data_IF_661602043385
#
_entry.id   IF_661602043385
#
_cell.length_a   1.000
_cell.length_b   1.000
_cell.length_c   1.000
_cell.angle_alpha   90.00
_cell.angle_beta   90.00
_cell.angle_gamma   90.00
#
_symmetry.space_group_name_H-M   'P 1'
#
loop_
_entity.id
_entity.type
_entity.pdbx_description
1 polymer ?
#
# COMPACT_ATOMS: atom_id res chain seq x y z
N UNK A 1 -12.47 12.62 -11.39
CA UNK A 1 -12.82 13.00 -10.09
C UNK A 1 -13.90 12.79 -10.06
N UNK A 2 -15.02 13.51 -11.07
CA UNK A 2 -16.93 13.74 -10.70
C UNK A 2 -17.25 12.31 -10.38
N UNK A 3 -16.99 11.36 -11.10
CA UNK A 3 -16.96 9.97 -10.69
C UNK A 3 -16.68 9.07 -9.80
N UNK A 4 -15.87 9.63 -8.88
CA UNK A 4 -15.23 9.33 -7.75
C UNK A 4 -16.06 9.64 -6.44
N UNK A 5 -16.59 11.46 -6.69
CA UNK A 5 -17.46 11.90 -5.97
C UNK A 5 -18.77 11.29 -5.99
N UNK A 6 -19.15 11.16 -7.13
CA UNK A 6 -21.06 10.38 -6.90
C UNK A 6 -21.08 8.29 -6.64
N UNK A 7 -19.44 7.98 -6.32
CA UNK A 7 -19.60 6.83 -5.70
C UNK A 7 -18.92 6.57 -4.18
N UNK A 8 -18.67 8.00 -3.55
CA UNK A 8 -18.14 8.07 -2.10
C UNK A 8 -19.16 7.48 -1.65
N UNK A 9 -20.36 7.33 -1.54
CA UNK A 9 -21.50 6.56 -0.37
C UNK A 9 -21.31 5.42 -0.89
N UNK A 10 -20.81 4.83 -1.76
CA UNK A 10 -20.32 3.31 -1.77
C UNK A 10 -18.88 2.80 -1.15
N UNK A 11 -18.26 4.06 -0.79
CA UNK A 11 -17.15 3.61 -0.55
C UNK A 11 -17.39 3.33 0.97
N UNK A 12 -17.65 4.50 1.33
CA UNK A 12 -18.18 4.84 2.69
C UNK A 12 -18.71 3.39 3.21
N UNK A 13 -19.67 3.01 2.60
CA UNK A 13 -20.92 1.98 2.79
C UNK A 13 -19.86 0.36 2.99
N UNK A 14 -18.84 0.41 1.86
CA UNK A 14 -17.63 -0.73 2.23
C UNK A 14 -16.80 -0.64 3.17
N UNK A 15 -16.53 0.34 4.07
CA UNK A 15 -15.82 0.43 5.06
C UNK A 15 -14.40 1.25 4.88
N UNK A 16 -14.49 1.38 3.83
CA UNK A 16 -13.18 2.61 3.19
C UNK A 16 -13.28 3.92 3.89
N UNK A 17 -11.81 4.18 4.44
CA UNK A 17 -11.53 5.10 5.48
C UNK A 17 -10.67 6.28 4.84
N UNK A 18 -10.04 6.17 4.09
CA UNK A 18 -8.93 6.55 2.88
C UNK A 18 -8.86 6.32 1.80
N UNK A 19 -8.82 7.38 0.58
CA UNK A 19 -8.59 6.79 -0.64
C UNK A 19 -7.22 7.41 -1.49
N UNK A 20 -6.48 6.40 -1.87
CA UNK A 20 -5.29 6.84 -2.80
C UNK A 20 -5.45 6.30 -3.83
N UNK A 21 -5.40 7.47 -4.82
CA UNK A 21 -5.30 7.37 -6.40
C UNK A 21 -4.08 7.43 -6.87
N UNK A 22 -3.60 6.72 -8.45
CA UNK A 22 -2.36 7.12 -8.91
C UNK A 22 -2.44 8.37 -8.80
N UNK A 23 -1.27 8.70 -9.89
CA UNK A 23 -1.11 9.92 -9.48
C UNK A 23 -2.15 10.79 -10.76
N UNK A 24 -2.52 12.29 -10.63
CA UNK A 24 -3.24 12.97 -10.64
C UNK A 24 -3.12 13.84 -11.83
N UNK A 25 -2.05 14.40 -11.35
CA UNK A 25 -1.41 15.45 -12.31
C UNK A 25 -0.97 15.58 -13.50
N UNK A 26 -0.82 16.94 -14.30
CA UNK A 26 -0.63 16.85 -15.77
C UNK A 26 0.44 16.09 -16.53
N UNK A 27 -0.05 15.08 -17.44
CA UNK A 27 1.51 14.12 -17.98
C UNK A 27 0.41 14.34 -19.38
N UNK A 28 1.58 15.09 -19.97
CA UNK A 28 1.54 15.91 -21.51
C UNK A 28 2.53 14.49 -22.37
N UNK A 29 2.59 13.50 -21.63
CA UNK A 29 3.97 12.99 -23.05
C UNK A 29 3.00 12.15 -23.89
N UNK A 30 3.71 12.17 -24.72
CA UNK A 30 3.06 11.81 -26.48
C UNK A 30 2.76 10.19 -26.38
N UNK A 31 2.92 9.53 -25.41
CA UNK A 31 3.09 8.10 -25.53
C UNK A 31 3.11 7.43 -23.69
N UNK A 32 2.69 6.56 -23.69
CA UNK A 32 3.07 6.10 -21.77
C UNK A 32 1.74 7.17 -20.52
N UNK A 33 1.15 8.59 -21.51
CA UNK A 33 0.71 9.54 -20.37
C UNK A 33 -0.44 8.78 -19.56
N UNK A 34 -0.99 7.33 -19.88
CA UNK A 34 -2.36 6.92 -18.77
C UNK A 34 -1.85 6.72 -17.31
N UNK A 35 -0.04 6.44 -17.35
CA UNK A 35 -0.17 6.22 -15.86
C UNK A 35 0.35 7.47 -15.23
N UNK A 36 0.25 8.49 -15.48
CA UNK A 36 0.23 10.25 -14.65
C UNK A 36 1.71 10.54 -14.06
N UNK A 37 2.73 8.93 -14.32
CA UNK A 37 4.05 9.77 -13.27
C UNK A 37 5.14 10.50 -14.29
N UNK A 38 5.40 10.63 -15.43
CA UNK A 38 5.76 11.47 -16.06
C UNK A 38 5.22 12.97 -16.15
N UNK A 39 4.80 13.83 -14.94
CA UNK A 39 4.29 14.71 -15.07
C UNK A 39 4.94 16.12 -15.44
N UNK A 40 3.90 16.73 -16.25
CA UNK A 40 4.28 17.75 -17.36
C UNK A 40 4.16 19.48 -16.43
N UNK A 41 3.33 19.19 -15.36
CA UNK A 41 2.64 20.37 -14.60
C UNK A 41 2.39 19.45 -13.22
N UNK A 42 3.07 20.02 -12.17
CA UNK A 42 3.44 19.57 -10.71
C UNK A 42 2.28 20.24 -9.79
N UNK A 43 1.37 21.60 -10.67
CA UNK A 43 0.32 22.14 -9.67
C UNK A 43 -0.86 22.19 -10.53
N UNK A 44 -1.02 21.18 -11.42
CA UNK A 44 -2.26 21.36 -12.23
C UNK A 44 -3.08 20.08 -12.56
N UNK A 45 -3.82 19.98 -12.12
CA UNK A 45 -4.54 18.21 -12.28
C UNK A 45 -5.10 17.85 -13.81
N UNK A 46 -4.77 16.67 -14.39
CA UNK A 46 -4.75 16.35 -15.64
C UNK A 46 -6.55 16.50 -15.90
N UNK A 47 -6.28 17.44 -16.81
CA UNK A 47 -7.44 17.53 -17.52
C UNK A 47 -8.58 16.48 -18.04
N UNK A 48 -8.11 15.26 -18.16
CA UNK A 48 -8.64 14.34 -18.36
C UNK A 48 -9.24 13.59 -17.45
N UNK A 49 -9.30 13.99 -15.78
CA UNK A 49 -9.36 13.81 -14.61
C UNK A 49 -10.51 14.62 -14.45
N UNK A 50 -9.82 15.82 -14.37
CA UNK A 50 -11.25 17.17 -14.08
C UNK A 50 -10.20 18.01 -13.97
N UNK A 51 -10.36 19.39 -12.88
CA UNK A 51 -9.52 20.64 -12.39
C UNK A 51 -9.31 20.45 -11.23
N UNK A 52 -8.38 21.23 -10.53
CA UNK A 52 -7.42 21.70 -9.31
C UNK A 52 -8.97 21.53 -8.51
N UNK A 53 -10.13 22.56 -8.58
CA UNK A 53 -11.06 22.77 -8.00
C UNK A 53 -12.21 21.55 -7.96
N UNK A 54 -12.20 20.48 -8.82
CA UNK A 54 -12.79 19.13 -8.80
C UNK A 54 -11.64 18.29 -7.41
N UNK A 55 -10.72 18.75 -7.38
CA UNK A 55 -9.67 17.83 -6.44
C UNK A 55 -9.69 18.16 -5.04
N UNK A 56 -10.21 19.78 -5.05
CA UNK A 56 -10.20 20.26 -3.75
C UNK A 56 -12.26 19.71 -3.19
N UNK A 57 -12.27 19.99 -4.11
CA UNK A 57 -14.14 19.58 -3.81
C UNK A 57 -14.41 17.89 -3.18
N UNK A 58 -13.43 17.17 -3.80
CA UNK A 58 -13.63 15.77 -3.86
C UNK A 58 -13.12 15.56 -2.26
N UNK A 59 -12.00 16.09 -1.71
CA UNK A 59 -11.00 16.72 -0.37
C UNK A 59 -12.43 16.60 0.34
N UNK A 60 -13.15 17.71 -0.11
CA UNK A 60 -14.05 18.79 1.29
C UNK A 60 -15.31 17.53 1.31
N UNK A 61 -15.96 16.99 0.06
CA UNK A 61 -16.81 15.58 -0.12
C UNK A 61 -16.32 14.35 1.24
N UNK A 62 -15.24 14.27 1.29
CA UNK A 62 -14.45 12.92 1.82
C UNK A 62 -14.11 13.57 3.28
N UNK A 63 -13.98 14.56 3.23
CA UNK A 63 -14.19 15.12 4.82
C UNK A 63 -15.36 14.85 5.71
N UNK A 64 -16.49 15.29 5.04
CA UNK A 64 -17.70 15.55 5.30
C UNK A 64 -18.14 14.00 5.89
N UNK A 65 -17.60 12.93 5.39
CA UNK A 65 -17.64 11.66 5.29
C UNK A 65 -16.86 10.93 6.28
N UNK A 66 -15.95 11.66 7.48
CA UNK A 66 -14.54 11.47 8.29
C UNK A 66 -14.03 10.39 7.10
N UNK A 67 -13.43 10.46 5.90
CA UNK A 67 -12.94 9.87 5.17
C UNK A 67 -11.96 10.24 4.77
N UNK A 68 -10.16 10.12 4.42
CA UNK A 68 -8.65 10.86 4.50
C UNK A 68 -8.96 10.53 2.79
N UNK A 69 -7.91 11.93 2.28
CA UNK A 69 -7.80 11.92 1.04
C UNK A 69 -6.01 11.78 0.89
N UNK A 70 -6.16 11.08 0.10
CA UNK A 70 -4.10 10.67 -0.20
C UNK A 70 -3.41 10.64 -1.55
N UNK A 71 -2.51 11.49 -2.03
CA UNK A 71 -2.11 11.81 -3.24
C UNK A 71 -1.01 10.85 -3.23
N UNK A 72 -1.10 10.21 -4.90
CA UNK A 72 0.39 9.69 -5.09
C UNK A 72 1.11 11.20 -5.63
N UNK A 73 1.76 11.11 -5.06
CA UNK A 73 3.74 12.02 -5.46
C UNK A 73 4.76 11.83 -5.46
N UNK A 74 5.00 12.61 -6.78
CA UNK A 74 6.46 12.25 -7.53
C UNK A 74 7.47 13.39 -7.10
N UNK A 75 8.72 12.57 -5.88
CA UNK A 75 9.53 13.29 -5.99
C UNK A 75 10.77 13.03 -7.14
N UNK A 76 10.95 12.03 -7.16
CA UNK A 76 12.38 11.54 -7.79
C UNK A 76 12.38 12.20 -9.22
N UNK A 77 11.57 12.08 -10.17
CA UNK A 77 11.59 12.82 -11.15
C UNK A 77 9.98 13.40 -11.90
N UNK A 78 10.57 14.06 -13.48
CA UNK A 78 9.02 14.69 -13.59
C UNK A 78 9.12 14.29 -15.21
N UNK A 79 7.90 14.35 -15.51
CA UNK A 79 7.78 14.21 -17.24
C UNK A 79 9.29 15.40 -18.13
N UNK A 80 9.45 14.75 -19.13
CA UNK A 80 10.52 15.18 -20.19
C UNK A 80 9.62 16.66 -20.46
N UNK A 81 8.06 16.59 -21.01
CA UNK A 81 7.21 17.46 -21.25
C UNK A 81 7.18 18.39 -20.45
N UNK A 82 7.91 18.39 -18.98
CA UNK A 82 7.63 19.34 -17.74
C UNK A 82 8.02 21.02 -18.22
N UNK A 83 7.60 22.14 -17.93
CA UNK A 83 7.64 22.96 -18.50
C UNK A 83 9.07 23.54 -17.95
N UNK A 84 9.72 23.30 -17.10
CA UNK A 84 10.69 23.84 -16.14
C UNK A 84 11.92 22.59 -17.03
N UNK A 85 11.27 21.50 -17.20
CA UNK A 85 12.23 20.48 -17.86
C UNK A 85 12.97 20.86 -19.13
N UNK A 86 11.64 21.93 -20.13
CA UNK A 86 11.97 22.19 -21.16
C UNK A 86 12.82 23.90 -21.07
N UNK A 87 13.16 24.22 -19.87
CA UNK A 87 13.65 25.86 -20.00
C UNK A 87 14.14 25.38 -18.34
N UNK A 88 15.26 24.48 -18.14
CA UNK A 88 15.95 24.68 -16.72
C UNK A 88 16.26 25.95 -16.28
N UNK A 89 15.65 26.29 -15.40
CA UNK A 89 16.72 27.33 -14.53
C UNK A 89 18.11 27.44 -14.15
N UNK A 90 18.55 25.75 -14.26
CA UNK A 90 19.65 24.91 -13.88
C UNK A 90 19.78 24.24 -14.25
N UNK A 91 21.22 23.68 -15.16
CA UNK A 91 21.45 22.51 -15.66
C UNK A 91 21.25 21.15 -14.10
N UNK A 92 21.75 21.64 -13.23
CA UNK A 92 22.35 21.01 -11.96
C UNK A 92 20.32 21.18 -11.10
N UNK A 93 19.34 21.18 -11.90
CA UNK A 93 18.16 20.64 -11.26
C UNK A 93 17.88 19.54 -11.71
N UNK A 94 18.61 18.68 -12.67
CA UNK A 94 18.10 17.33 -13.30
C UNK A 94 19.51 16.83 -12.98
N UNK A 95 19.66 15.27 -12.73
CA UNK A 95 20.69 14.81 -12.99
C UNK A 95 21.30 14.42 -14.41
N UNK A 96 22.66 14.35 -14.68
CA UNK A 96 23.27 14.62 -15.86
C UNK A 96 24.28 13.37 -15.61
N UNK A 97 24.86 12.61 -17.01
CA UNK A 97 25.99 11.96 -16.88
C UNK A 97 27.04 12.59 -17.99
N UNK A 98 27.52 13.32 -17.68
CA UNK A 98 28.04 14.14 -19.09
C UNK A 98 28.71 12.80 -20.10
N UNK A 99 29.55 12.18 -19.85
CA UNK A 99 30.25 11.01 -20.53
C UNK A 99 29.25 10.56 -21.77
N UNK A 100 27.97 10.83 -21.70
CA UNK A 100 26.51 10.71 -22.79
C UNK A 100 25.95 11.50 -23.49
N UNK A 101 26.78 12.96 -22.68
CA UNK A 101 26.50 13.65 -23.39
C UNK A 101 26.44 14.16 -25.23
N UNK A 102 25.15 14.47 -25.48
CA UNK A 102 24.58 14.39 -26.77
C UNK A 102 24.38 15.67 -27.35
N UNK A 103 23.65 15.64 -29.01
CA UNK A 103 23.19 16.85 -29.11
C UNK A 103 22.88 17.59 -28.52
N UNK A 104 21.71 16.99 -27.94
CA UNK A 104 20.37 17.83 -27.45
C UNK A 104 20.56 17.71 -25.53
N UNK A 105 21.62 17.72 -25.10
CA UNK A 105 21.86 17.85 -23.56
C UNK A 105 21.11 19.58 -23.23
N UNK A 106 21.05 19.12 -22.06
CA UNK A 106 21.01 18.14 -20.82
C UNK A 106 19.99 16.81 -21.05
N UNK A 107 19.11 17.02 -22.40
CA UNK A 107 18.56 15.71 -21.93
C UNK A 107 18.43 14.84 -22.44
N UNK A 108 19.78 14.23 -23.27
CA UNK A 108 20.36 13.27 -24.42
C UNK A 108 21.44 13.19 -23.28
N UNK A 109 21.41 13.53 -21.97
CA UNK A 109 23.06 13.53 -21.59
C UNK A 109 22.56 12.54 -20.37
N UNK A 110 21.65 11.42 -20.66
CA UNK A 110 21.19 10.30 -19.18
C UNK A 110 21.72 9.29 -19.24
N UNK A 111 22.00 8.68 -18.30
CA UNK A 111 22.09 7.22 -18.18
C UNK A 111 20.47 6.14 -17.03
N UNK A 112 20.27 5.28 -17.60
CA UNK A 112 19.42 4.77 -16.80
C UNK A 112 19.68 4.42 -15.29
N UNK A 113 18.76 3.96 -14.61
CA UNK A 113 19.06 4.03 -13.33
C UNK A 113 19.29 2.24 -13.45
N UNK A 114 20.31 1.66 -12.39
CA UNK A 114 20.49 0.22 -12.35
C UNK A 114 19.35 -0.49 -11.60
N UNK A 115 18.61 0.23 -10.86
CA UNK A 115 17.35 0.04 -10.13
C UNK A 115 17.94 -0.70 -8.64
N UNK A 116 19.52 -0.46 -8.32
CA UNK A 116 19.96 -1.68 -7.30
C UNK A 116 19.50 -0.23 -5.81
N UNK A 117 18.20 -0.05 -5.37
CA UNK A 117 18.31 0.96 -3.92
C UNK A 117 19.14 0.64 -2.68
N UNK A 118 19.59 -0.79 -2.95
CA UNK A 118 20.64 -1.17 -1.75
C UNK A 118 21.81 -0.45 -1.56
N UNK A 119 22.57 -0.36 -2.99
CA UNK A 119 23.70 0.61 -3.16
C UNK A 119 23.66 1.80 -1.95
N UNK A 120 22.55 2.36 -1.76
CA UNK A 120 22.38 3.52 -1.00
C UNK A 120 22.95 3.78 0.32
N UNK A 121 22.87 2.21 0.72
CA UNK A 121 22.98 1.68 2.44
C UNK A 121 24.22 0.89 2.35
N UNK A 122 24.28 0.43 1.35
CA UNK A 122 24.96 -0.78 1.60
C UNK A 122 26.90 -0.17 1.70
N UNK A 123 27.76 -0.53 2.95
CA UNK A 123 29.26 0.51 3.10
C UNK A 123 29.77 -0.29 2.53
N UNK A 124 29.95 -1.25 1.32
CA UNK A 124 30.70 -1.42 0.23
C UNK A 124 30.45 -1.69 -0.86
N UNK A 125 29.30 -0.74 -1.21
CA UNK A 125 28.68 -0.43 -2.49
C UNK A 125 29.76 0.92 -3.22
N UNK A 126 30.03 0.31 -4.61
CA UNK A 126 31.28 1.40 -6.04
C UNK A 126 30.17 2.61 -5.17
N UNK A 127 30.35 3.75 -5.57
CA UNK A 127 30.61 4.87 -5.95
C UNK A 127 29.82 5.45 -7.42
N UNK A 128 30.11 4.57 -8.31
CA UNK A 128 28.98 4.17 -9.13
C UNK A 128 28.30 3.98 -9.37
N UNK A 129 27.81 2.65 -8.55
CA UNK A 129 26.84 1.82 -8.55
C UNK A 129 25.68 2.64 -8.06
N UNK A 130 26.05 3.01 -6.49
CA UNK A 130 25.72 4.18 -5.51
C UNK A 130 24.64 5.54 -6.84
N UNK A 131 25.37 5.92 -7.73
CA UNK A 131 25.70 7.16 -8.46
C UNK A 131 24.43 6.82 -9.61
N UNK A 132 24.60 5.62 -10.21
CA UNK A 132 23.58 4.99 -10.98
C UNK A 132 21.93 4.54 -10.41
N UNK A 133 21.96 4.02 -9.10
CA UNK A 133 20.50 4.31 -8.13
C UNK A 133 20.07 5.51 -8.22
N UNK A 134 21.01 6.41 -7.54
CA UNK A 134 20.38 7.81 -7.33
C UNK A 134 20.08 8.88 -8.46
N UNK A 135 21.28 8.91 -9.54
CA UNK A 135 21.17 9.54 -10.22
C UNK A 135 20.54 9.46 -11.68
N UNK A 136 20.17 7.91 -11.96
CA UNK A 136 19.85 7.26 -13.10
C UNK A 136 18.72 7.40 -13.20
N UNK A 137 18.16 7.98 -14.75
CA UNK A 137 17.23 8.05 -15.02
C UNK A 137 16.15 6.77 -15.09
N UNK A 138 14.61 6.70 -14.75
CA UNK A 138 13.96 5.15 -15.28
C UNK A 138 13.97 5.69 -16.66
N UNK A 139 13.88 6.21 -17.73
CA UNK A 139 13.20 6.69 -19.02
C UNK A 139 13.91 7.75 -19.53
N UNK A 140 14.11 7.74 -20.36
CA UNK A 140 14.37 9.07 -21.29
C UNK A 140 13.24 9.92 -21.46
N UNK A 141 12.06 9.45 -20.93
CA UNK A 141 10.74 10.42 -20.96
C UNK A 141 10.60 10.73 -19.24
N UNK A 142 11.74 10.73 -18.09
CA UNK A 142 11.54 11.03 -17.21
C UNK A 142 12.79 11.20 -16.31
N UNK A 143 12.87 12.63 -16.26
CA UNK A 143 14.25 13.03 -16.07
C UNK A 143 14.13 13.25 -14.95
N UNK A 144 15.27 12.91 -14.56
CA UNK A 144 15.76 12.29 -12.38
C UNK A 144 16.05 14.13 -12.05
N UNK A 145 15.26 14.38 -10.80
CA UNK A 145 15.87 15.75 -10.16
C UNK A 145 16.41 15.47 -9.25
N UNK A 146 17.44 16.61 -8.90
CA UNK A 146 18.78 16.62 -8.12
C UNK A 146 18.08 17.34 -7.35
N UNK A 147 17.35 16.65 -6.01
CA UNK A 147 17.23 16.30 -4.87
C UNK A 147 18.84 17.47 -3.89
N UNK A 148 19.61 16.97 -4.14
CA UNK A 148 20.87 17.58 -3.43
C UNK A 148 21.27 19.13 -4.23
N UNK A 149 20.76 19.36 -5.13
CA UNK A 149 20.23 21.14 -5.17
C UNK A 149 19.15 21.73 -4.20
N UNK A 150 20.08 22.67 -3.45
CA UNK A 150 18.85 23.14 -2.65
C UNK A 150 17.54 24.00 -3.22
N UNK A 151 17.90 24.39 -4.46
CA UNK A 151 16.78 25.32 -5.38
C UNK A 151 15.64 24.23 -5.60
N UNK A 152 15.99 22.93 -6.28
CA UNK A 152 14.81 22.30 -6.73
C UNK A 152 14.42 21.12 -5.21
N UNK A 153 15.32 21.13 -4.21
CA UNK A 153 14.29 20.69 -2.94
C UNK A 153 13.78 21.74 -2.57
N UNK A 154 13.93 23.18 -2.63
CA UNK A 154 13.07 23.40 -2.33
C UNK A 154 11.61 23.95 -2.85
N UNK A 155 11.52 23.58 -4.45
CA UNK A 155 11.16 23.91 -4.85
C UNK A 155 10.18 22.33 -4.67
N UNK A 156 10.47 21.59 -4.41
CA UNK A 156 9.55 20.00 -4.44
C UNK A 156 8.66 20.22 -3.01
N UNK A 157 9.58 21.00 -1.66
CA UNK A 157 8.63 21.14 -0.24
C UNK A 157 7.71 22.39 -0.88
N UNK A 158 8.14 23.35 -1.24
CA UNK A 158 6.78 24.28 -1.50
C UNK A 158 5.85 24.13 -2.19
N UNK A 159 6.05 22.67 -3.15
CA UNK A 159 5.12 22.16 -3.88
C UNK A 159 3.62 21.28 -3.41
N UNK A 160 4.46 20.72 -2.49
CA UNK A 160 3.72 19.90 -1.53
C UNK A 160 3.20 20.48 -0.40
N UNK A 161 4.13 21.45 0.21
CA UNK A 161 3.03 22.53 0.82
C UNK A 161 1.55 23.16 0.55
N UNK A 162 1.89 23.42 -1.23
CA UNK A 162 0.84 24.27 -1.51
C UNK A 162 -0.07 23.32 -1.79
N UNK A 163 0.00 21.88 -1.95
CA UNK A 163 -1.02 20.85 -2.37
C UNK A 163 -1.79 20.38 -1.24
N UNK A 164 -1.24 20.58 -0.15
CA UNK A 164 -1.78 20.28 1.12
C UNK A 164 -2.87 21.60 1.54
N UNK A 165 -2.16 22.83 1.29
CA UNK A 165 -2.70 24.19 1.92
C UNK A 165 -4.15 24.24 1.01
N UNK A 166 -3.90 23.89 -0.23
CA UNK A 166 -5.02 24.36 -1.22
C UNK A 166 -5.71 23.18 -1.31
N UNK A 167 -5.91 22.19 -1.17
CA UNK A 167 -6.56 21.01 -1.39
C UNK A 167 -6.96 20.43 0.24
N UNK A 168 -6.47 20.58 1.23
CA UNK A 168 -6.26 19.95 2.49
C UNK A 168 -6.70 18.66 2.26
N UNK A 169 -5.83 17.98 1.73
CA UNK A 169 -5.57 16.36 1.61
C UNK A 169 -4.95 15.75 3.11
N UNK A 170 -4.77 14.63 3.20
CA UNK A 170 -4.53 13.93 4.76
C UNK A 170 -3.13 13.28 4.38
N UNK A 171 -2.79 13.32 3.54
CA UNK A 171 -0.86 12.61 2.96
C UNK A 171 -0.83 12.15 1.64
N UNK A 172 0.64 11.59 1.58
CA UNK A 172 1.21 11.59 0.61
C UNK A 172 1.17 10.15 0.81
N UNK A 173 1.33 9.12 -0.31
CA UNK A 173 2.02 8.11 -0.95
C UNK A 173 3.21 8.79 -1.60
N UNK A 174 4.44 8.47 -1.78
CA UNK A 174 5.92 9.10 -2.09
C UNK A 174 6.02 7.91 -3.30
N UNK A 175 5.72 7.84 -4.52
CA UNK A 175 5.90 6.98 -5.24
C UNK A 175 7.77 7.03 -5.68
N UNK A 176 8.24 5.75 -5.83
CA UNK A 176 9.74 5.39 -5.75
C UNK A 176 10.77 5.98 -4.66
N UNK A 177 10.23 6.38 -3.73
CA UNK A 177 11.03 7.25 -2.44
C UNK A 177 12.26 6.81 -2.19
N UNK A 178 12.55 5.40 -2.36
CA UNK A 178 14.20 4.84 -2.01
C UNK A 178 14.93 5.06 -2.93
N UNK A 179 14.41 5.49 -4.24
CA UNK A 179 15.36 6.39 -5.36
C UNK A 179 15.82 7.62 -5.54
N UNK A 180 14.99 8.40 -4.89
CA UNK A 180 15.70 9.68 -4.32
C UNK A 180 16.70 9.79 -3.77
N UNK A 181 17.56 11.03 -3.94
CA UNK A 181 18.91 11.53 -3.05
C UNK A 181 18.24 10.79 -1.68
N UNK A 182 19.40 10.07 -0.67
CA UNK A 182 18.74 9.90 -0.06
C UNK A 182 18.65 11.12 1.45
N UNK A 183 19.52 12.09 1.04
CA UNK A 183 19.36 13.04 2.62
C UNK A 183 18.39 14.18 1.54
N UNK A 184 18.33 13.91 0.39
CA UNK A 184 17.73 15.64 -0.29
C UNK A 184 15.66 15.00 0.65
N UNK A 185 15.46 13.55 -0.31
CA UNK A 185 14.10 13.27 0.72
C UNK A 185 13.88 13.06 1.71
N UNK A 186 14.74 12.96 2.80
CA UNK A 186 14.88 12.93 3.94
C UNK A 186 14.97 14.43 4.79
N UNK A 187 15.12 14.92 4.01
CA UNK A 187 15.02 16.65 4.46
C UNK A 187 13.62 17.02 3.96
N UNK A 188 13.40 16.95 2.58
CA UNK A 188 11.66 17.03 2.69
C UNK A 188 11.05 16.31 3.02
N UNK A 189 11.21 14.94 3.68
CA UNK A 189 9.93 14.58 4.49
C UNK A 189 9.72 15.55 5.80
N UNK A 190 10.98 15.58 6.16
CA UNK A 190 11.05 16.45 7.66
C UNK A 190 10.62 17.45 7.15
N UNK A 191 10.40 18.27 6.33
CA UNK A 191 10.21 19.68 6.56
C UNK A 191 8.59 19.86 6.12
N UNK A 192 7.95 18.79 5.47
CA UNK A 192 6.67 18.50 5.85
C UNK A 192 5.97 18.01 7.00
N UNK A 193 6.97 16.87 7.84
CA UNK A 193 6.15 16.71 8.96
C UNK A 193 6.56 17.68 10.01
N UNK A 194 7.62 18.43 10.16
CA UNK A 194 7.71 19.46 11.21
C UNK A 194 6.54 20.32 10.55
N UNK A 195 6.31 20.85 9.60
CA UNK A 195 4.99 22.04 9.52
C UNK A 195 3.69 21.09 9.63
N UNK A 196 3.59 19.71 9.50
CA UNK A 196 2.19 19.05 9.34
C UNK A 196 2.54 18.05 10.48
N UNK A 197 3.04 18.05 11.40
CA UNK A 197 2.86 16.65 12.78
C UNK A 197 2.35 15.63 12.31
N UNK A 198 0.63 15.79 12.40
CA UNK A 198 -0.20 14.75 12.14
C UNK A 198 -0.86 14.58 10.36
N UNK A 199 0.21 15.17 9.43
CA UNK A 199 0.42 14.39 8.05
C UNK A 199 0.53 12.95 7.81
N UNK A 200 0.48 11.84 7.31
CA UNK A 200 1.15 10.72 6.88
C UNK A 200 2.06 10.84 5.48
N UNK A 201 2.64 9.99 5.64
CA UNK A 201 3.84 10.10 4.52
C UNK A 201 4.19 8.55 4.56
N UNK A 202 3.65 7.37 2.96
CA UNK A 202 3.71 6.63 3.28
C UNK A 202 4.66 6.38 1.68
N UNK A 203 6.08 6.15 2.50
CA UNK A 203 7.21 5.68 0.78
C UNK A 203 6.99 4.48 0.37
N UNK A 204 7.03 4.27 -0.91
CA UNK A 204 7.47 3.59 -2.02
C UNK A 204 8.90 2.81 -1.59
N UNK A 205 8.96 1.79 -0.73
CA UNK A 205 10.56 0.87 -0.20
C UNK A 205 9.82 -0.37 -1.06
N UNK A 206 10.12 -0.78 -2.26
CA UNK A 206 9.83 -2.08 -3.02
C UNK A 206 11.55 -2.83 -2.75
N UNK A 207 11.37 -3.38 -1.53
CA UNK A 207 12.35 -4.23 -1.15
C UNK A 207 12.02 -5.31 -0.93
N UNK A 208 12.46 -6.75 -0.91
CA UNK A 208 12.20 -7.93 0.06
C UNK A 208 12.65 -8.43 0.58
N UNK A 209 13.14 -7.28 1.81
CA UNK A 209 13.83 -7.94 2.98
C UNK A 209 13.32 -6.57 3.73
N UNK A 210 12.70 -7.36 5.24
CA UNK A 210 12.18 -6.30 6.22
C UNK A 210 13.28 -5.46 6.93
N UNK A 211 14.64 -5.78 6.78
CA UNK A 211 15.90 -5.09 7.71
C UNK A 211 16.42 -3.63 6.77
N UNK A 212 15.67 -4.45 5.36
CA UNK A 212 16.09 -2.97 4.64
C UNK A 212 15.02 -1.84 3.96
N UNK A 213 13.51 -2.34 3.89
CA UNK A 213 11.92 -1.44 4.14
C UNK A 213 12.40 -0.81 5.71
N UNK A 214 12.01 -1.45 6.58
CA UNK A 214 12.57 -0.80 8.25
C UNK A 214 13.89 0.35 8.34
N UNK A 215 14.73 0.03 7.41
CA UNK A 215 16.29 1.23 7.25
C UNK A 215 15.08 2.32 6.81
N UNK A 216 14.72 2.67 6.02
CA UNK A 216 13.56 3.86 5.41
C UNK A 216 12.48 4.37 6.54
N UNK A 217 11.92 3.75 7.31
CA UNK A 217 10.89 3.90 8.43
C UNK A 217 11.86 5.05 9.16
N UNK A 218 10.68 6.34 9.68
CA UNK A 218 11.30 7.62 10.59
C UNK A 218 11.54 6.65 11.82
N UNK A 219 12.61 7.52 12.16
CA UNK A 219 13.37 6.91 13.74
C UNK A 219 14.08 5.38 13.28
N UNK A 220 14.16 4.81 12.39
CA UNK A 220 14.68 2.86 12.21
C UNK A 220 15.87 3.02 13.08
N UNK A 221 16.34 2.02 13.86
CA UNK A 221 16.92 1.36 14.80
C UNK A 221 18.01 1.22 13.58
N UNK A 222 17.85 0.17 12.92
CA UNK A 222 18.68 0.16 11.32
C UNK A 222 19.37 1.60 10.60
N UNK A 223 18.33 2.23 10.44
CA UNK A 223 18.79 3.53 9.71
C UNK A 223 19.92 4.50 10.77
N UNK A 224 19.81 4.20 11.82
CA UNK A 224 20.37 4.71 13.11
C UNK A 224 21.58 4.05 13.09
N UNK A 225 22.34 3.30 13.11
CA UNK A 225 23.45 2.54 12.60
C UNK A 225 23.89 3.04 11.47
N UNK A 226 23.80 3.92 10.38
CA UNK A 226 24.36 4.32 9.61
C UNK A 226 24.57 5.97 9.53
N UNK A 227 23.91 6.24 11.41
CA UNK A 227 23.19 8.14 11.28
C UNK A 227 22.62 8.70 10.52
N UNK A 228 21.19 7.48 9.45
CA UNK A 228 20.44 8.17 8.94
C UNK A 228 18.76 7.99 9.39
N UNK A 229 18.02 9.13 9.08
CA UNK A 229 16.74 8.98 9.07
C UNK A 229 16.13 9.50 8.26
N UNK A 230 14.97 8.60 7.86
CA UNK A 230 14.61 9.28 6.65
C UNK A 230 13.48 10.09 6.62
N UNK A 231 12.65 9.79 8.13
CA UNK A 231 12.01 11.11 8.35
C UNK A 231 10.17 10.37 7.85
N UNK A 232 10.33 9.65 7.47
CA UNK A 232 9.35 8.95 6.76
C UNK A 232 8.29 7.85 7.68
N UNK A 233 7.10 8.14 8.05
CA UNK A 233 6.04 7.65 8.82
C UNK A 233 5.98 6.50 8.79
N UNK A 234 5.75 6.19 7.52
CA UNK A 234 4.92 4.74 7.13
C UNK A 234 6.48 4.32 5.80
N UNK A 235 5.73 3.12 5.74
CA UNK A 235 6.73 2.28 4.80
C UNK A 235 5.91 1.14 3.95
N UNK A 236 5.61 0.62 2.92
CA UNK A 236 4.84 -0.32 2.11
C UNK A 236 5.70 -1.76 2.62
N UNK A 237 4.98 -2.63 3.11
CA UNK A 237 5.00 -4.13 3.65
C UNK A 237 5.00 -5.04 2.56
N UNK A 238 5.92 -4.74 1.64
CA UNK A 238 6.26 -5.93 0.53
C UNK A 238 6.46 -7.29 0.79
N UNK A 239 7.24 -7.29 2.02
CA UNK A 239 7.68 -8.81 2.52
C UNK A 239 6.14 -9.46 2.77
N UNK A 240 5.28 -9.13 3.08
CA UNK A 240 3.75 -9.55 4.07
C UNK A 240 2.89 -9.65 2.16
N UNK A 241 3.44 -8.88 1.51
CA UNK A 241 2.27 -9.18 -0.07
C UNK A 241 3.12 -10.31 -1.21
N UNK A 242 4.94 -10.09 -0.89
CA UNK A 242 5.25 -11.30 -1.67
C UNK A 242 4.94 -13.14 -1.29
N UNK A 243 4.53 -13.26 0.66
CA UNK A 243 4.20 -14.38 1.43
C UNK A 243 2.78 -14.09 0.86
N UNK A 244 1.79 -13.52 0.92
CA UNK A 244 0.90 -13.91 0.42
C UNK A 244 0.34 -13.99 -0.93
N UNK A 245 1.20 -13.60 -1.62
CA UNK A 245 1.34 -14.22 -3.24
C UNK A 245 1.59 -15.34 -3.50
N UNK A 246 1.92 -16.25 -2.57
CA UNK A 246 2.51 -17.38 -2.70
C UNK A 246 1.70 -18.55 -0.98
N UNK A 247 1.90 -18.39 0.00
CA UNK A 247 1.65 -19.08 0.94
C UNK A 247 0.04 -19.91 0.95
N UNK A 248 -1.10 -19.39 0.43
CA UNK A 248 -2.07 -19.90 0.48
C UNK A 248 -2.41 -21.04 -0.36
N UNK A 249 -1.92 -21.11 -1.84
CA UNK A 249 -1.45 -22.26 -2.90
C UNK A 249 -1.05 -23.40 -1.92
N UNK A 250 -0.03 -23.56 -1.08
CA UNK A 250 0.78 -24.63 -0.20
C UNK A 250 0.03 -25.43 0.56
N UNK A 251 -0.99 -26.11 0.78
CA UNK A 251 -1.80 -27.16 1.09
C UNK A 251 -0.96 -27.61 2.26
N UNK A 252 0.12 -28.28 1.86
CA UNK A 252 1.24 -28.78 3.03
C UNK A 252 2.12 -27.84 4.09
N UNK A 253 1.71 -28.23 5.21
CA UNK A 253 2.54 -27.77 6.30
C UNK A 253 3.79 -27.63 6.03
N UNK A 254 5.15 -27.67 5.75
CA UNK A 254 6.38 -27.51 6.10
C UNK A 254 7.20 -26.63 6.88
N UNK A 255 8.50 -26.62 6.86
CA UNK A 255 9.56 -25.55 7.54
C UNK A 255 9.02 -24.52 6.79
N UNK A 256 9.05 -24.22 5.62
CA UNK A 256 8.75 -22.88 4.88
C UNK A 256 7.73 -22.78 3.92
N UNK A 257 7.06 -23.63 4.29
CA UNK A 257 5.47 -23.60 3.29
C UNK A 257 4.27 -23.49 4.19
N UNK A 258 3.32 -23.02 3.40
CA UNK A 258 2.21 -22.27 3.88
C UNK A 258 2.16 -21.08 5.14
N UNK A 259 1.01 -21.29 6.10
CA UNK A 259 1.24 -20.36 7.03
C UNK A 259 2.33 -20.14 7.96
N UNK A 260 3.39 -20.73 7.83
CA UNK A 260 4.86 -20.27 8.63
C UNK A 260 5.20 -19.23 8.09
N UNK A 261 4.89 -18.29 6.39
CA UNK A 261 5.59 -17.60 5.69
C UNK A 261 4.86 -15.92 6.51
N UNK A 262 3.49 -16.36 6.49
CA UNK A 262 2.74 -15.30 7.72
C UNK A 262 3.79 -14.83 9.55
N UNK A 263 3.99 -16.13 9.93
CA UNK A 263 4.53 -16.24 11.02
C UNK A 263 5.92 -16.06 11.02
N UNK A 264 6.77 -15.99 10.26
CA UNK A 264 7.96 -15.70 9.56
C UNK A 264 8.07 -14.19 9.47
N UNK A 265 6.97 -13.88 8.73
CA UNK A 265 6.86 -12.24 8.35
C UNK A 265 6.64 -11.32 9.91
N UNK A 266 5.88 -11.42 10.64
CA UNK A 266 5.40 -10.76 11.97
C UNK A 266 6.84 -10.69 13.18
N UNK A 267 7.60 -12.02 12.97
CA UNK A 267 8.63 -12.25 14.01
C UNK A 267 9.57 -11.55 14.11
N UNK A 268 9.80 -10.30 13.03
CA UNK A 268 10.58 -9.35 12.63
C UNK A 268 10.13 -7.94 12.70
N UNK A 269 8.83 -7.70 13.42
CA UNK A 269 8.26 -6.68 13.44
C UNK A 269 8.88 -5.79 14.52
N UNK A 270 10.18 -6.66 15.27
CA UNK A 270 10.77 -5.70 16.33
C UNK A 270 12.12 -4.75 15.27
N UNK A 271 12.10 -4.97 14.21
CA UNK A 271 13.14 -4.08 13.00
C UNK A 271 12.37 -3.15 12.97
N UNK A 272 11.38 -2.77 13.23
CA UNK A 272 10.29 -1.28 13.06
C UNK A 272 10.32 -0.57 13.58
N UNK A 273 10.55 0.69 13.66
CA UNK A 273 9.65 1.53 14.52
C UNK A 273 8.42 1.94 15.05
N UNK A 274 7.33 2.02 14.21
CA UNK A 274 5.82 1.77 14.08
C UNK A 274 5.67 1.00 13.15
N UNK A 275 5.25 -0.36 13.75
CA UNK A 275 4.23 -1.29 12.73
C UNK A 275 2.91 -1.14 12.94
N UNK A 276 2.19 -0.20 13.78
CA UNK A 276 0.77 0.21 13.47
C UNK A 276 0.82 1.08 12.03
N UNK A 277 1.55 1.76 11.96
CA UNK A 277 1.88 2.52 10.96
C UNK A 277 2.18 2.14 9.55
N UNK A 278 2.56 0.86 9.38
CA UNK A 278 2.63 -0.12 8.01
C UNK A 278 1.90 -0.05 7.37
N UNK A 279 1.98 0.29 5.61
CA UNK A 279 1.27 -0.38 4.75
C UNK A 279 1.19 -1.48 4.18
N UNK A 280 0.52 -2.20 4.70
CA UNK A 280 -0.24 -3.55 4.26
C UNK A 280 -1.14 -4.16 3.00
N UNK A 281 -0.33 -4.73 2.24
CA UNK A 281 -1.62 -5.30 1.25
C UNK A 281 -1.32 -6.84 0.53
N UNK A 282 -2.11 -7.04 -0.09
CA UNK A 282 -2.50 -8.28 -1.02
C UNK A 282 -1.50 -7.89 -2.39
N UNK A 283 -2.34 -6.94 -2.92
CA UNK A 283 -1.98 -6.25 -4.28
C UNK A 283 -2.12 -5.03 -4.49
N UNK A 284 -1.91 -4.53 -5.73
CA UNK A 284 -1.65 -2.62 -5.75
C UNK A 284 -1.95 -2.53 -7.37
N UNK A 285 -1.59 -1.50 -7.56
CA UNK A 285 -2.11 -1.31 -8.79
C UNK A 285 -0.18 -1.49 -10.27
N UNK A 286 0.69 -2.16 -9.60
CA UNK A 286 1.91 -2.33 -9.88
C UNK A 286 2.10 -3.59 -10.23
N UNK A 287 1.32 -4.46 -8.99
CA UNK A 287 1.49 -6.59 -8.98
C UNK A 287 -0.03 -6.87 -9.52
N UNK A 288 0.50 -7.96 -9.73
CA UNK A 288 -0.78 -9.02 -9.87
C UNK A 288 -1.80 -9.00 -9.28
N UNK A 289 -2.70 -9.12 -10.12
CA UNK A 289 -4.01 -9.25 -8.83
C UNK A 289 -4.36 -10.24 -7.50
N UNK A 290 -4.78 -10.10 -7.12
CA UNK A 290 -5.30 -11.36 -5.83
C UNK A 290 -5.65 -12.66 -6.32
N UNK A 291 -6.76 -12.28 -7.27
CA UNK A 291 -8.11 -12.95 -8.07
C UNK A 291 -7.72 -13.63 -8.96
N UNK A 292 -6.82 -13.17 -9.71
CA UNK A 292 -5.70 -13.78 -10.59
C UNK A 292 -4.61 -14.81 -10.17
N UNK A 293 -3.81 -14.50 -9.23
CA UNK A 293 -3.31 -15.09 -8.37
C UNK A 293 -3.78 -16.32 -7.98
N UNK A 294 -4.67 -16.37 -7.39
CA UNK A 294 -5.50 -17.42 -6.53
C UNK A 294 -6.57 -18.14 -7.64
N UNK A 295 -6.71 -18.02 -9.14
CA UNK A 295 -7.16 -18.46 -9.79
C UNK A 295 -8.91 -18.02 -9.37
N UNK A 296 -9.25 -16.98 -9.18
CA UNK A 296 -10.51 -16.61 -8.86
C UNK A 296 -11.32 -17.37 -7.72
N UNK A 297 -10.46 -17.81 -6.96
CA UNK A 297 -10.73 -18.85 -5.62
C UNK A 297 -11.16 -17.56 -4.15
N UNK A 298 -12.48 -17.58 -4.01
CA UNK A 298 -13.04 -16.86 -3.07
C UNK A 298 -12.74 -17.04 -1.68
N UNK A 299 -12.08 -18.73 -1.52
CA UNK A 299 -11.85 -18.54 -0.39
C UNK A 299 -10.65 -18.51 -0.43
N UNK A 300 -9.57 -18.55 -1.24
CA UNK A 300 -8.59 -17.83 -0.84
C UNK A 300 -8.31 -16.31 -0.83
N UNK A 301 -9.39 -15.57 -1.34
CA UNK A 301 -9.24 -14.31 -1.11
C UNK A 301 -9.75 -14.01 0.12
N UNK A 302 -10.58 -14.54 0.53
CA UNK A 302 -11.35 -14.77 2.45
C UNK A 302 -10.06 -14.63 3.49
N UNK A 303 -9.09 -15.89 2.86
CA UNK A 303 -7.94 -15.72 3.80
C UNK A 303 -7.02 -14.69 3.94
N UNK A 304 -6.41 -14.62 2.57
CA UNK A 304 -5.65 -13.24 2.27
C UNK A 304 -6.02 -12.08 3.30
N UNK A 305 -7.41 -11.19 2.39
CA UNK A 305 -8.21 -10.55 2.90
C UNK A 305 -8.13 -9.92 4.67
N UNK A 306 -8.57 -11.40 5.11
CA UNK A 306 -8.97 -11.63 6.46
C UNK A 306 -7.41 -11.05 7.23
N UNK A 307 -6.41 -12.07 6.71
CA UNK A 307 -5.20 -11.78 7.45
C UNK A 307 -4.57 -10.13 7.24
N UNK A 308 -4.50 -9.40 5.76
CA UNK A 308 -4.37 -7.61 5.65
C UNK A 308 -5.09 -6.73 6.58
N UNK A 309 -6.71 -7.31 6.76
CA UNK A 309 -7.10 -6.49 7.42
C UNK A 309 -7.35 -6.85 8.83
N UNK A 310 -6.85 -7.84 9.64
CA UNK A 310 -6.41 -7.63 11.29
C UNK A 310 -5.35 -8.16 11.49
N UNK A 311 -4.22 -7.84 10.73
CA UNK A 311 -2.97 -7.88 11.40
C UNK A 311 -2.74 -6.31 11.50
N UNK A 312 -0.98 -6.26 12.06
CA UNK A 312 -1.00 -4.93 12.11
C UNK A 312 -0.92 -3.88 11.02
N UNK A 313 -0.73 -2.78 11.10
CA UNK A 313 -0.07 -1.85 10.13
C UNK A 313 -1.59 -1.00 9.66
N UNK A 314 -1.65 -0.40 8.50
CA UNK A 314 -2.82 0.11 7.30
C UNK A 314 -3.32 -0.64 6.41
N UNK A 315 -4.39 -1.41 6.06
CA UNK A 315 -4.38 -2.33 5.40
C UNK A 315 -4.69 -1.19 3.97
N UNK A 316 -4.17 -2.04 2.90
CA UNK A 316 -4.60 -1.38 1.39
C UNK A 316 -5.19 -1.93 0.97
N UNK A 317 -6.50 -2.03 0.13
CA UNK A 317 -7.07 -2.59 -0.80
C UNK A 317 -7.19 -2.11 -1.77
N UNK A 318 -6.76 -2.79 -3.27
CA UNK A 318 -6.67 -2.11 -4.19
C UNK A 318 -8.69 -2.31 -5.03
N UNK A 319 -9.05 -1.69 -5.43
CA UNK A 319 -10.26 -0.89 -6.31
C UNK A 319 -10.67 -2.42 -6.97
N UNK A 320 -11.74 -3.05 -7.09
CA UNK A 320 -12.39 -4.18 -7.92
C UNK A 320 -11.46 -5.90 -7.05
N UNK A 321 -11.06 -5.28 -6.34
CA UNK A 321 -10.84 -6.72 -5.45
C UNK A 321 -12.17 -6.95 -4.52
N UNK A 322 -12.98 -6.38 -3.69
CA UNK A 322 -13.77 -6.53 -3.61
C UNK A 322 -15.20 -6.87 -3.95
N UNK A 323 -14.96 -7.13 -5.09
CA UNK A 323 -15.84 -7.52 -6.36
C UNK A 323 -15.09 -8.98 -7.28
N UNK A 324 -14.16 -9.21 -6.62
CA UNK A 324 -13.29 -10.64 -7.29
C UNK A 324 -12.88 -9.94 -8.65
N UNK A 325 -12.21 -8.95 -8.91
CA UNK A 325 -11.39 -8.22 -10.61
C UNK A 325 -10.59 -9.30 -10.61
N UNK A 326 -9.91 -9.43 -11.91
CA UNK A 326 -9.13 -10.40 -11.74
C UNK A 326 -8.13 -9.48 -12.64
N UNK A 327 -6.62 -9.83 -13.04
CA UNK A 327 -5.84 -9.45 -14.00
C UNK A 327 -4.17 -9.68 -14.04
N UNK A 328 -3.86 -10.38 -14.94
CA UNK A 328 -2.86 -10.73 -14.96
C UNK A 328 -1.34 -9.49 -15.41
N UNK A 329 -0.58 -9.42 -14.76
CA UNK A 329 0.53 -8.04 -14.53
C UNK A 329 1.40 -8.73 -15.82
N UNK A 330 1.46 -9.92 -16.70
CA UNK A 330 2.38 -10.77 -17.27
C UNK A 330 1.56 -10.25 -18.79
N UNK A 331 0.61 -9.39 -18.85
CA UNK A 331 0.07 -8.80 -19.76
C UNK A 331 0.38 -7.47 -19.95
N UNK A 332 0.78 -6.94 -18.87
CA UNK A 332 1.20 -5.73 -19.02
C UNK A 332 0.07 -4.79 -17.71
N UNK A 333 0.16 -3.19 -17.43
CA UNK A 333 -0.73 -2.51 -16.80
C UNK A 333 -1.94 -2.63 -17.03
N UNK A 334 -2.32 -2.51 -18.51
CA UNK A 334 -3.64 -2.51 -18.39
C UNK A 334 -4.76 -3.73 -17.96
N UNK A 335 -3.87 -4.88 -18.25
CA UNK A 335 -4.49 -6.14 -17.44
C UNK A 335 -5.13 -5.91 -16.07
N UNK A 336 -4.44 -5.08 -15.10
CA UNK A 336 -4.40 -4.91 -14.21
C UNK A 336 -5.50 -3.94 -13.57
N UNK A 337 -5.30 -3.03 -14.13
CA UNK A 337 -5.79 -1.52 -13.96
C UNK A 337 -7.08 -1.19 -14.94
N UNK A 338 -8.07 -2.25 -15.05
CA UNK A 338 -9.31 -2.57 -15.78
C UNK A 338 -10.70 -1.20 -15.15
N UNK A 339 -11.13 -0.93 -16.12
CA UNK A 339 -12.33 -0.30 -15.80
C UNK A 339 -13.05 -0.93 -14.75
N UNK A 340 -13.61 -0.11 -13.52
CA UNK A 340 -14.36 -0.80 -12.56
C UNK A 340 -16.04 -1.12 -13.31
N UNK A 341 -16.64 -2.23 -13.25
CA UNK A 341 -17.41 -2.15 -13.74
C UNK A 341 -19.33 -1.53 -13.37
N UNK A 342 -19.55 -0.66 -14.26
CA UNK A 342 -20.68 0.63 -14.04
C UNK A 342 -19.84 1.98 -13.89
N UNK A 343 -18.69 2.12 -13.73
CA UNK A 343 -17.86 3.36 -14.26
C UNK A 343 -17.96 4.41 -15.24
N UNK A 344 -18.78 3.22 -16.53
CA UNK A 344 -19.31 4.49 -17.60
C UNK A 344 -21.02 3.98 -17.80
N UNK A 345 -21.52 4.96 -18.32
CA UNK A 345 -22.57 4.83 -18.85
C UNK A 345 -22.95 3.79 -19.51
N UNK A 346 -22.56 3.37 -19.89
CA UNK A 346 -22.54 2.30 -21.52
C UNK A 346 -22.23 1.08 -20.78
N UNK A 347 -21.66 0.85 -19.96
CA UNK A 347 -21.75 -0.35 -18.82
C UNK A 347 -22.90 -1.32 -18.77
N UNK A 348 -22.44 -2.51 -18.94
CA UNK A 348 -23.62 -3.46 -18.80
C UNK A 348 -24.22 -3.44 -17.85
N UNK A 349 -23.32 -3.52 -16.72
CA UNK A 349 -23.52 -4.29 -15.54
C UNK A 349 -23.19 -2.54 -14.21
N UNK A 350 -23.16 -2.54 -13.19
CA UNK A 350 -23.16 -1.47 -12.18
C UNK A 350 -22.76 -2.59 -11.00
N UNK A 351 -21.74 -2.94 -10.98
CA UNK A 351 -21.24 -3.31 -9.26
C UNK A 351 -21.37 -2.33 -8.45
N UNK A 352 -21.44 -1.38 -8.76
CA UNK A 352 -21.23 0.03 -7.50
C UNK A 352 -22.99 -0.60 -6.50
N UNK A 353 -23.80 -1.15 -7.21
CA UNK A 353 -25.49 -1.37 -7.07
C UNK A 353 -25.33 -2.97 -6.85
N UNK A 354 -26.08 -3.15 -5.69
CA UNK A 354 -26.41 -5.01 -5.16
C UNK A 354 -26.94 -5.39 -6.61
N UNK A 355 -27.94 -4.68 -7.25
CA UNK A 355 -28.78 -5.51 -8.12
C UNK A 355 -27.51 -5.66 -9.77
N UNK A 356 -27.02 -4.75 -9.29
CA UNK A 356 -25.52 -4.97 -11.15
C UNK A 356 -24.86 -5.87 -10.69
N UNK A 357 -24.12 -6.23 -9.27
CA UNK A 357 -23.66 -7.62 -8.62
C UNK A 357 -23.40 -8.59 -9.62
N UNK A 358 -22.92 -9.51 -10.11
CA UNK A 358 -23.61 -10.87 -9.99
C UNK A 358 -23.57 -11.71 -8.60
N UNK A 359 -23.77 -12.91 -8.61
CA UNK A 359 -23.68 -13.67 -7.31
C UNK A 359 -22.54 -14.00 -6.81
N UNK A 360 -21.01 -14.16 -7.93
CA UNK A 360 -20.02 -14.08 -7.41
C UNK A 360 -19.32 -13.17 -7.29
N UNK A 361 -19.99 -11.76 -7.95
CA UNK A 361 -19.26 -10.50 -7.65
C UNK A 361 -20.13 -9.97 -5.73
N UNK A 362 -21.03 -10.32 -5.87
CA UNK A 362 -22.02 -10.15 -4.41
C UNK A 362 -21.52 -10.96 -3.03
N UNK A 363 -20.67 -12.07 -3.71
CA UNK A 363 -20.18 -13.05 -2.54
C UNK A 363 -18.58 -12.44 -1.91
N UNK A 364 -18.00 -11.97 -2.56
CA UNK A 364 -16.84 -11.09 -2.69
C UNK A 364 -17.49 -9.58 -2.04
N UNK A 365 -17.90 -8.78 -2.13
CA UNK A 365 -18.76 -7.75 -2.00
C UNK A 365 -19.16 -7.72 -0.65
N UNK A 366 -19.81 -8.87 -0.26
CA UNK A 366 -20.72 -9.01 1.10
C UNK A 366 -19.77 -9.24 2.28
N UNK A 367 -18.51 -10.40 1.72
CA UNK A 367 -17.22 -10.53 2.85
C UNK A 367 -16.72 -9.28 3.10
N UNK A 368 -16.12 -8.56 1.92
CA UNK A 368 -15.04 -7.69 2.28
C UNK A 368 -15.55 -6.09 3.35
N UNK A 369 -17.18 -6.01 2.76
CA UNK A 369 -18.39 -4.95 3.37
C UNK A 369 -18.05 -5.90 5.09
N UNK A 370 -18.48 -6.79 5.10
CA UNK A 370 -18.39 -7.00 6.84
C UNK A 370 -16.70 -7.53 7.26
N UNK A 371 -16.08 -7.93 6.80
CA UNK A 371 -14.58 -7.18 6.85
C UNK A 371 -14.28 -5.69 7.50
N UNK A 372 -14.22 -5.42 6.31
CA UNK A 372 -13.62 -3.79 6.71
C UNK A 372 -14.62 -2.96 7.47
N UNK A 373 -15.96 -3.48 7.58
CA UNK A 373 -16.60 -2.41 9.16
C UNK A 373 -15.88 -2.95 10.09
N UNK A 374 -16.15 -4.31 10.14
CA UNK A 374 -15.39 -4.69 11.17
C UNK A 374 -14.35 -4.52 12.08
N UNK A 375 -13.26 -4.11 11.20
CA UNK A 375 -11.94 -3.69 11.01
C UNK A 375 -12.10 -2.07 11.51
N UNK A 376 -13.18 -1.12 10.79
CA UNK A 376 -13.14 0.53 11.26
C UNK A 376 -13.17 0.37 12.41
N UNK A 377 -14.73 -0.44 13.29
CA UNK A 377 -15.02 -0.24 14.19
C UNK A 377 -14.50 -0.84 15.45
N UNK A 378 -13.40 -1.56 15.26
CA UNK A 378 -12.38 -2.26 15.88
C UNK A 378 -11.15 -2.12 16.50
N UNK A 379 -11.07 -1.25 17.38
CA UNK A 379 -9.55 -0.26 17.29
C UNK A 379 -8.29 -1.60 17.90
N UNK A 380 -8.78 -2.73 18.85
CA UNK A 380 -7.75 -3.50 18.68
C UNK A 380 -6.90 -4.39 17.17
N UNK A 381 -7.59 -3.41 16.35
CA UNK A 381 -7.28 -4.37 14.91
C UNK A 381 -6.06 -3.01 14.76
N UNK A 382 -6.37 -1.49 15.26
CA UNK A 382 -6.10 -0.99 14.62
C UNK A 382 -4.00 -0.76 15.35
N UNK A 383 -4.25 -0.31 16.76
CA UNK A 383 -3.14 -0.44 17.61
C UNK A 383 -3.10 -1.88 18.72
N UNK A 384 -3.98 -2.39 18.65
CA UNK A 384 -3.57 -3.48 19.48
C UNK A 384 -2.44 -4.54 19.59
N UNK A 385 -2.20 -4.88 20.52
CA UNK A 385 -1.03 -6.08 20.96
C UNK A 385 -1.18 -7.08 20.04
N UNK A 386 -0.33 -7.36 19.12
CA UNK A 386 -0.29 -8.76 18.55
C UNK A 386 0.26 -10.15 19.40
N UNK A 387 -0.35 -10.56 20.02
CA UNK A 387 0.15 -12.69 20.32
C UNK A 387 -0.25 -13.59 19.18
N UNK A 388 0.60 -14.06 18.75
CA UNK A 388 0.81 -15.45 17.98
C UNK A 388 1.15 -16.55 18.05
N UNK A 389 0.80 -17.73 17.79
CA UNK A 389 1.21 -18.89 17.72
C UNK A 389 1.70 -19.21 16.26
N UNK A 390 2.91 -20.15 16.80
CA UNK A 390 3.43 -21.01 15.64
C UNK A 390 2.25 -21.76 15.20
N UNK A 391 2.32 -21.46 13.37
CA UNK A 391 1.29 -22.66 12.93
C UNK A 391 1.61 -23.98 12.91
N UNK A 392 0.46 -24.76 12.82
CA UNK A 392 0.38 -25.84 13.24
C UNK A 392 -0.55 -26.46 12.44
N UNK A 393 -0.52 -27.93 11.37
CA UNK A 393 -1.23 -28.02 10.66
C UNK A 393 -1.28 -27.44 9.63
N UNK A 394 -0.57 -26.09 9.32
CA UNK A 394 -0.98 -25.60 8.29
C UNK A 394 -2.14 -24.31 8.70
N UNK A 395 -2.15 -24.21 10.23
CA UNK A 395 -3.20 -23.42 10.80
C UNK A 395 -2.26 -22.73 11.69
N UNK A 396 -3.44 -20.83 11.52
CA UNK A 396 -2.44 -20.26 12.14
C UNK A 396 -3.47 -19.33 12.73
N UNK A 397 -3.31 -18.79 14.14
CA UNK A 397 -3.97 -18.74 15.06
C UNK A 397 -2.90 -17.41 15.32
N UNK A 398 -3.78 -16.27 16.05
CA UNK A 398 -3.34 -14.86 16.69
C UNK A 398 -4.33 -13.85 17.12
N UNK A 399 -4.41 -13.43 17.87
CA UNK A 399 -4.73 -11.99 19.10
C UNK A 399 -4.33 -11.07 18.56
N UNK A 400 -5.89 -9.95 18.50
CA UNK A 400 -5.19 -8.58 18.53
C UNK A 400 -5.70 -8.27 20.08
N UNK A 401 -5.23 -7.80 20.63
CA UNK A 401 -5.64 -6.97 22.28
C UNK A 401 -5.33 -5.63 22.26
N UNK A 402 -6.24 -4.71 22.32
CA UNK A 402 -6.52 -3.39 22.64
C UNK A 402 -7.39 -3.42 24.39
N UNK A 403 -7.25 -2.95 25.44
CA UNK A 403 -8.26 -2.45 26.53
C UNK A 403 -8.69 -3.88 26.90
N UNK A 404 -9.72 -4.29 26.97
CA UNK A 404 -10.97 -5.05 27.44
C UNK A 404 -11.33 -5.89 25.81
N UNK A 405 -10.86 -5.38 25.21
CA UNK A 405 -11.40 -5.91 23.24
C UNK A 405 -10.17 -7.02 23.12
N UNK A 406 -10.53 -7.65 22.75
CA UNK A 406 -9.85 -9.13 21.89
C UNK A 406 -10.60 -9.59 21.10
N UNK A 407 -9.51 -9.52 19.58
CA UNK A 407 -9.99 -10.46 18.72
C UNK A 407 -9.39 -11.75 18.11
N UNK A 408 -9.89 -12.90 18.32
CA UNK A 408 -9.12 -14.15 17.79
C UNK A 408 -8.87 -14.32 16.67
N UNK A 409 -8.44 -14.82 15.89
CA UNK A 409 -8.73 -15.14 14.56
C UNK A 409 -7.74 -15.95 14.17
N UNK A 410 -8.14 -16.82 13.32
CA UNK A 410 -8.00 -18.42 12.96
C UNK A 410 -7.99 -18.52 11.28
N UNK A 411 -7.03 -18.60 10.57
CA UNK A 411 -6.93 -18.94 9.41
C UNK A 411 -6.20 -19.97 8.93
N UNK A 412 -7.33 -21.65 8.70
CA UNK A 412 -6.95 -23.12 7.94
C UNK A 412 -6.54 -22.72 6.59
N UNK A 413 -5.37 -22.91 5.93
CA UNK A 413 -5.21 -23.04 4.86
C UNK A 413 -5.35 -24.37 4.38
N UNK A 414 -5.73 -25.33 5.39
CA UNK A 414 -5.82 -27.14 4.55
C UNK A 414 -7.12 -26.66 3.64
N UNK A 415 -6.83 -27.78 3.19
CA UNK A 415 -8.43 -28.16 1.86
C UNK A 415 -9.15 -28.51 2.99
N UNK A 416 -9.16 -29.34 4.04
CA UNK A 416 -10.11 -29.68 5.12
C UNK A 416 -10.45 -28.82 6.12
N UNK A 417 -11.37 -29.60 6.64
CA UNK A 417 -11.73 -28.99 7.85
C UNK A 417 -10.77 -29.41 9.05
N UNK A 418 -9.95 -28.92 10.03
CA UNK A 418 -9.84 -28.42 11.14
C UNK A 418 -10.53 -28.90 12.70
N UNK A 419 -9.75 -29.25 13.46
CA UNK A 419 -10.67 -29.04 15.14
C UNK A 419 -9.33 -28.57 15.61
N UNK A 420 -9.62 -27.43 16.48
CA UNK A 420 -8.45 -27.17 17.40
C UNK A 420 -8.57 -27.47 19.17
N UNK A 421 -7.65 -27.89 19.64
CA UNK A 421 -7.66 -27.88 20.88
C UNK A 421 -7.42 -26.26 21.47
N UNK A 422 -8.48 -25.25 22.38
CA UNK A 422 -8.64 -24.83 22.33
C UNK A 422 -7.59 -24.42 24.00
N UNK A 423 -7.39 -24.97 24.39
CA UNK A 423 -6.52 -25.36 25.66
C UNK A 423 -4.68 -24.63 25.46
N UNK A 424 -4.76 -24.90 24.07
CA UNK A 424 -3.23 -23.96 23.23
C UNK A 424 -3.31 -22.97 23.42
N UNK A 425 -4.47 -22.09 23.30
CA UNK A 425 -4.46 -20.69 23.32
C UNK A 425 -4.78 -19.97 24.06
N UNK A 426 -4.80 -20.78 25.40
CA UNK A 426 -5.51 -19.85 27.11
C UNK A 426 -4.51 -18.43 27.12
N UNK A 427 -3.61 -18.40 26.51
CA UNK A 427 -2.76 -16.94 26.70
C UNK A 427 -3.49 -16.02 26.09
N UNK A 428 -4.16 -16.29 25.25
CA UNK A 428 -4.67 -15.08 24.14
C UNK A 428 -6.04 -15.04 24.86
N UNK A 429 -7.31 -16.39 25.02
CA UNK A 429 -8.45 -16.16 25.28
C UNK A 429 -8.73 -15.71 26.72
N UNK A 430 -7.53 -16.02 27.37
CA UNK A 430 -7.68 -15.40 28.49
C UNK A 430 -9.01 -15.69 29.70
N UNK A 431 -9.64 -15.08 30.27
CA UNK A 431 -10.90 -15.24 30.85
C UNK A 431 -12.70 -15.13 30.00
N UNK A 432 -12.09 -15.13 28.59
CA UNK A 432 -13.49 -15.37 27.52
C UNK A 432 -13.90 -16.69 28.00
N UNK A 433 -15.05 -16.58 27.86
CA UNK A 433 -15.56 -18.22 27.69
C UNK A 433 -16.89 -18.22 26.52
N UNK A 434 -16.86 -17.32 25.86
CA UNK A 434 -17.35 -17.10 24.90
C UNK A 434 -17.06 -16.67 23.83
N UNK A 435 -17.01 -16.42 22.55
CA UNK A 435 -17.04 -15.68 21.56
C UNK A 435 -17.86 -15.49 20.61
N UNK A 436 -18.39 -13.87 20.00
CA UNK A 436 -19.30 -13.92 18.74
C UNK A 436 -18.32 -13.81 17.53
N UNK A 437 -18.53 -15.11 16.19
CA UNK A 437 -18.09 -14.99 15.06
C UNK A 437 -19.31 -14.16 14.36
N UNK A 438 -17.65 -13.33 13.37
CA UNK A 438 -18.06 -12.46 12.37
C UNK A 438 -19.11 -12.06 11.73
N UNK A 439 -18.93 -13.92 10.63
CA UNK A 439 -19.46 -13.84 9.74
C UNK A 439 -20.65 -14.40 9.65
N UNK A 440 -20.90 -15.33 10.71
CA UNK A 440 -22.29 -16.19 10.83
C UNK A 440 -23.11 -15.47 11.85
N UNK A 441 -22.58 -14.73 12.78
CA UNK A 441 -23.04 -13.59 13.74
C UNK A 441 -23.46 -15.14 15.12
N UNK A 442 -22.65 -16.17 15.36
CA UNK A 442 -22.87 -17.42 16.19
C UNK A 442 -22.00 -16.97 17.51
N UNK A 443 -22.57 -17.64 18.63
CA UNK A 443 -21.54 -17.67 19.68
C UNK A 443 -21.29 -18.48 19.75
N UNK A 444 -19.73 -18.87 20.02
CA UNK A 444 -18.80 -19.94 19.87
C UNK A 444 -18.93 -19.90 21.50
N UNK A 445 -18.98 -21.07 22.09
CA UNK A 445 -18.26 -21.84 23.27
C UNK A 445 -16.93 -21.96 23.11
N UNK A 446 -16.13 -21.48 23.75
CA UNK A 446 -14.55 -21.53 23.80
C UNK A 446 -14.10 -22.60 24.85
N UNK A 447 -15.10 -23.64 25.79
CA UNK A 447 -14.63 -24.21 26.85
C UNK A 447 -14.60 -25.96 25.79
N UNK A 448 -15.39 -25.53 24.07
CA UNK A 448 -15.24 -27.09 23.76
C UNK A 448 -14.09 -26.41 22.40
N UNK A 449 -13.94 -27.79 22.05
CA UNK A 449 -12.97 -27.77 20.56
C UNK A 449 -13.63 -26.92 19.24
N UNK A 450 -12.97 -26.10 18.52
CA UNK A 450 -13.10 -25.29 17.70
C UNK A 450 -12.97 -25.98 15.93
N UNK A 451 -14.15 -25.93 15.46
CA UNK A 451 -14.05 -26.31 14.33
C UNK A 451 -13.81 -25.11 12.70
N UNK A 452 -13.03 -25.35 11.94
CA UNK A 452 -12.58 -24.24 10.97
C UNK A 452 -12.72 -25.00 9.87
N UNK A 453 -13.55 -24.61 9.11
CA UNK A 453 -13.53 -25.34 7.27
C UNK A 453 -12.40 -25.14 6.88
N UNK A 454 -12.26 -26.44 5.90
CA UNK A 454 -10.91 -25.99 4.85
C UNK A 454 -11.22 -24.61 4.33
N UNK A 455 -10.09 -23.84 3.98
CA UNK A 455 -9.80 -22.60 3.49
C UNK A 455 -10.36 -21.85 3.92
N UNK A 456 -10.66 -21.57 5.03
CA UNK A 456 -11.43 -20.71 5.48
C UNK A 456 -10.77 -19.87 6.76
N UNK A 457 -11.50 -18.38 6.79
CA UNK A 457 -10.99 -17.87 7.86
C UNK A 457 -12.10 -17.77 8.87
N UNK A 458 -11.89 -18.16 10.60
CA UNK A 458 -12.54 -17.59 11.96
C UNK A 458 -12.12 -15.91 12.07
N UNK A 459 -13.03 -15.34 12.99
CA UNK A 459 -12.65 -13.82 13.16
C UNK A 459 -13.62 -13.81 14.16
N UNK A 460 -13.36 -14.09 15.48
CA UNK A 460 -14.02 -13.83 16.86
C UNK A 460 -14.14 -12.60 17.71
N UNK A 461 -15.06 -12.04 18.21
CA UNK A 461 -15.11 -11.11 19.05
C UNK A 461 -15.10 -11.89 20.34
N UNK A 462 -13.76 -12.43 21.37
CA UNK A 462 -13.91 -12.51 22.57
C UNK A 462 -14.81 -11.90 23.54
N UNK A 463 -15.28 -12.33 24.49
CA UNK A 463 -16.39 -11.58 25.83
C UNK A 463 -16.02 -12.36 26.81
#
# INVERSE_FOLDING_TARGET
LQGVINQLDYLEDLGVTALWSTPLLEDNDAKYSYHTYAQSDVYKIDPRYGTNEDYKRLATEMEQRDMKLIMDYVTNHWGAEHWLIKDLPEQSWIHQFEDNKGKDFPLDGYANSNYRMTTQYDPNASAIDTRYCEDGWFTSTMPDLNQSNPKTLTYLIQNAIWWIEYSGLDGFRVDTYSYNDKEGIANWTKAITDEYPNFNIVGEVWLHNQAQIAYWQKDSKIGALQNFNSHCPSVMDFTLHDAIGVMFKEDNASWNDGMIKAYDNFVNDFLYQDIDNLMVFAENHDTGRINEIYNGSLDHYKLAMTLVATTRGTPQIYYGSEIGMRGDKGKGDGAIRQDFPGGWATDANNAFTKDGRTEEQEAYHSFSKTLFNFRKETPALHTGELLHYLPENNVYVYFRSLEDQTVMVVLNNNPEEQTLDLSRFTEGIKNATTGKELFSQNTLNLDDPLTVKGKSPLVISLN
#
